data_IF_674294322421
#
_entry.id   IF_674294322421
#
_cell.length_a   1.000
_cell.length_b   1.000
_cell.length_c   1.000
_cell.angle_alpha   90.00
_cell.angle_beta   90.00
_cell.angle_gamma   90.00
#
_symmetry.space_group_name_H-M   'P 1'
#
loop_
_entity.id
_entity.type
_entity.pdbx_description
1 polymer ?
#
# COMPACT_ATOMS: atom_id res chain seq x y z
N UNK A 1 7.06 5.00 20.42
CA UNK A 1 5.50 5.03 20.36
C UNK A 1 4.99 3.81 21.74
N UNK A 2 4.44 3.62 22.45
CA UNK A 2 3.92 2.92 23.37
C UNK A 2 3.64 1.05 22.95
N UNK A 3 3.93 1.32 21.48
CA UNK A 3 3.53 0.13 20.61
C UNK A 3 4.92 -0.17 19.52
N UNK A 4 5.62 0.84 19.52
CA UNK A 4 6.47 0.80 18.45
C UNK A 4 8.15 1.42 19.49
N UNK A 5 8.82 0.48 20.15
CA UNK A 5 10.44 0.93 20.36
C UNK A 5 11.44 1.71 19.40
N UNK A 6 11.00 1.76 18.10
CA UNK A 6 12.05 2.25 17.01
C UNK A 6 11.62 3.63 16.85
N UNK A 7 10.31 4.33 16.79
CA UNK A 7 9.60 5.29 16.86
C UNK A 7 9.60 6.39 17.37
N UNK A 8 10.59 7.43 18.15
CA UNK A 8 10.84 7.97 18.88
C UNK A 8 9.89 9.85 18.86
N UNK A 9 9.33 10.55 20.21
CA UNK A 9 9.16 11.82 19.68
C UNK A 9 10.34 12.48 20.50
N UNK A 10 10.89 13.63 19.86
CA UNK A 10 11.91 14.27 20.48
C UNK A 10 11.44 15.56 21.64
N UNK A 11 11.90 15.85 22.86
CA UNK A 11 11.48 16.74 23.22
C UNK A 11 12.85 17.69 23.97
N UNK A 12 12.93 18.98 23.87
CA UNK A 12 13.79 19.77 24.94
C UNK A 12 12.71 20.19 26.11
N UNK A 13 13.27 19.54 27.40
CA UNK A 13 12.46 19.77 28.54
C UNK A 13 10.64 19.20 28.50
N UNK A 14 9.83 20.09 28.43
CA UNK A 14 8.32 19.78 27.89
C UNK A 14 7.77 20.29 27.26
N UNK A 15 8.54 20.68 26.27
CA UNK A 15 8.52 20.85 24.67
C UNK A 15 8.82 19.67 23.89
N UNK A 16 7.80 19.50 22.74
CA UNK A 16 7.41 18.48 21.99
C UNK A 16 8.05 19.26 20.97
N UNK A 17 9.10 18.68 20.27
CA UNK A 17 9.91 19.44 18.95
C UNK A 17 9.27 18.50 17.63
N UNK A 18 8.89 19.09 16.51
CA UNK A 18 8.75 19.18 15.08
C UNK A 18 9.74 19.19 14.14
N UNK A 19 10.22 18.12 13.59
CA UNK A 19 11.09 18.68 12.73
C UNK A 19 10.06 19.11 11.33
N UNK A 20 10.57 20.15 10.62
CA UNK A 20 9.96 20.74 9.60
C UNK A 20 10.29 20.35 8.25
N UNK A 21 9.57 20.06 7.60
CA UNK A 21 9.27 19.48 5.97
C UNK A 21 9.53 20.35 5.21
N UNK A 22 8.63 21.53 4.98
CA UNK A 22 8.72 22.55 4.37
C UNK A 22 7.25 22.87 4.60
N UNK A 23 7.04 24.04 3.54
CA UNK A 23 5.70 25.07 3.84
C UNK A 23 4.65 23.62 3.05
N UNK A 24 3.37 24.18 3.44
CA UNK A 24 2.35 22.95 3.04
C UNK A 24 1.87 22.97 1.52
N UNK A 25 2.42 24.48 0.87
CA UNK A 25 1.98 24.10 -0.68
C UNK A 25 3.02 23.87 -1.25
N UNK A 26 4.17 23.10 -1.16
CA UNK A 26 5.12 22.51 -1.82
C UNK A 26 4.40 21.38 -2.46
N UNK A 27 4.18 21.36 -3.88
CA UNK A 27 3.92 20.18 -4.17
C UNK A 27 5.30 19.55 -4.67
N UNK A 28 6.46 19.67 -4.32
CA UNK A 28 7.34 18.58 -4.58
C UNK A 28 7.43 17.92 -2.99
N UNK A 29 6.57 17.84 -2.06
CA UNK A 29 6.47 17.13 -1.05
C UNK A 29 5.72 16.37 -0.76
N UNK A 30 5.07 16.16 -1.91
CA UNK A 30 3.53 14.76 -1.83
C UNK A 30 4.00 13.62 -2.53
N UNK A 31 5.43 12.84 -2.55
CA UNK A 31 5.51 11.40 -2.28
C UNK A 31 5.74 11.20 -1.00
N UNK A 32 5.29 9.93 -0.61
CA UNK A 32 5.61 9.14 0.81
C UNK A 32 6.71 9.31 1.22
N UNK A 33 7.74 8.91 0.00
CA UNK A 33 9.05 8.94 0.37
C UNK A 33 9.98 10.50 0.95
N UNK A 34 9.55 11.10 1.12
CA UNK A 34 10.21 12.69 1.51
C UNK A 34 10.29 13.40 2.78
N UNK A 35 9.26 12.37 3.66
CA UNK A 35 10.03 12.30 5.48
C UNK A 35 11.25 11.82 5.52
N UNK A 36 11.88 12.92 6.30
CA UNK A 36 13.18 12.18 6.74
C UNK A 36 13.33 11.30 7.56
N UNK A 37 13.83 10.44 7.34
CA UNK A 37 14.28 9.07 8.74
C UNK A 37 15.95 9.36 9.39
N UNK A 38 16.26 9.36 10.69
CA UNK A 38 16.82 9.50 11.64
C UNK A 38 17.81 8.25 11.32
N UNK A 39 18.73 8.07 11.29
CA UNK A 39 19.82 7.38 11.55
C UNK A 39 21.13 7.30 12.87
N UNK A 40 20.49 7.45 13.96
CA UNK A 40 20.84 7.52 15.20
C UNK A 40 21.33 6.21 15.78
N UNK A 41 22.40 5.13 16.51
CA UNK A 41 22.66 3.98 16.70
C UNK A 41 22.25 4.09 18.35
N UNK A 42 22.39 5.49 18.87
CA UNK A 42 22.28 5.87 20.32
C UNK A 42 21.29 6.85 20.28
N UNK A 43 19.88 6.86 20.97
CA UNK A 43 19.17 7.16 21.39
C UNK A 43 19.12 8.86 22.04
N UNK A 44 20.43 8.82 22.65
CA UNK A 44 20.71 10.27 23.05
C UNK A 44 20.96 11.48 22.21
N UNK A 45 19.80 12.30 22.26
CA UNK A 45 19.91 13.00 21.50
C UNK A 45 21.04 13.93 20.99
N UNK A 46 21.92 14.61 22.52
CA UNK A 46 22.85 15.15 22.66
C UNK A 46 24.02 15.12 22.02
N UNK A 47 23.88 13.98 21.01
CA UNK A 47 25.53 12.93 19.89
C UNK A 47 24.99 13.49 18.96
N UNK A 48 23.48 14.31 18.42
CA UNK A 48 23.36 14.45 17.58
C UNK A 48 22.94 15.60 17.04
N UNK A 49 21.94 16.23 18.20
CA UNK A 49 21.44 17.86 17.83
C UNK A 49 22.55 18.75 18.50
N UNK A 50 22.38 19.55 17.89
CA UNK A 50 23.28 20.68 17.77
C UNK A 50 22.47 22.17 17.86
N UNK A 51 22.16 23.44 18.99
CA UNK A 51 21.51 24.12 19.42
C UNK A 51 21.69 25.36 17.88
N UNK A 52 20.58 25.87 17.22
CA UNK A 52 20.62 26.20 16.26
C UNK A 52 21.31 27.79 17.20
N UNK A 53 22.33 28.60 16.91
CA UNK A 53 22.16 29.80 17.07
C UNK A 53 21.32 30.53 16.61
N UNK A 54 20.83 31.89 17.98
CA UNK A 54 20.02 32.79 17.82
C UNK A 54 18.43 32.26 17.67
N UNK A 55 18.01 31.15 17.45
CA UNK A 55 16.74 31.21 17.65
C UNK A 55 16.64 29.72 19.14
N UNK A 56 15.46 30.03 19.75
CA UNK A 56 15.07 29.44 21.00
C UNK A 56 14.63 28.14 20.43
N UNK A 57 14.81 27.26 21.54
CA UNK A 57 14.95 25.67 21.59
C UNK A 57 14.15 25.41 20.32
N UNK A 58 15.21 25.75 19.20
CA UNK A 58 15.53 25.05 17.72
C UNK A 58 16.83 24.07 17.48
N UNK A 59 16.75 22.99 16.94
CA UNK A 59 17.72 22.04 17.06
C UNK A 59 17.78 21.80 15.92
N UNK A 60 18.82 21.09 15.22
CA UNK A 60 19.92 20.50 14.05
C UNK A 60 19.95 19.42 13.99
N UNK A 61 19.84 18.39 13.29
CA UNK A 61 19.97 17.17 13.25
C UNK A 61 21.74 17.51 12.41
N UNK A 62 21.74 16.49 13.17
CA UNK A 62 23.68 16.04 11.98
C UNK A 62 23.77 15.77 10.64
N UNK A 63 24.08 16.15 9.83
CA UNK A 63 24.17 15.96 8.47
C UNK A 63 23.94 14.63 7.89
N UNK A 64 25.12 13.44 8.15
CA UNK A 64 25.43 12.59 8.50
C UNK A 64 24.07 11.58 8.94
N UNK A 65 23.46 12.11 9.56
CA UNK A 65 22.37 10.70 10.39
C UNK A 65 20.81 11.90 9.83
N UNK A 66 20.89 12.29 8.65
CA UNK A 66 19.17 12.72 8.08
C UNK A 66 18.89 12.03 6.41
N UNK A 67 18.69 11.25 6.12
CA UNK A 67 17.86 10.96 5.06
C UNK A 67 16.81 11.09 4.66
N UNK A 68 16.57 11.59 3.26
CA UNK A 68 17.23 11.85 2.08
C UNK A 68 17.54 13.79 2.28
N UNK A 69 17.06 14.06 3.25
CA UNK A 69 17.57 15.81 3.33
C UNK A 69 17.92 15.82 4.93
N UNK A 70 18.38 17.17 5.03
CA UNK A 70 18.68 17.39 6.73
C UNK A 70 17.42 18.13 6.99
N UNK A 71 16.85 18.20 8.35
CA UNK A 71 15.75 19.21 9.00
C UNK A 71 16.33 19.80 10.25
N UNK A 72 15.56 20.49 10.39
CA UNK A 72 15.64 21.11 11.68
C UNK A 72 14.28 21.03 12.80
N UNK A 73 14.91 20.86 13.95
CA UNK A 73 13.39 20.80 15.30
C UNK A 73 13.22 22.21 15.58
N UNK A 74 11.71 22.21 15.63
CA UNK A 74 11.47 23.80 16.04
C UNK A 74 10.11 23.21 17.23
N UNK A 75 9.85 23.78 18.50
CA UNK A 75 8.81 23.75 18.90
C UNK A 75 7.78 23.36 18.48
N UNK A 76 7.01 22.11 18.79
CA UNK A 76 5.12 22.09 17.80
C UNK A 76 4.51 22.96 17.83
N UNK A 77 4.40 23.68 18.85
CA UNK A 77 3.71 25.14 19.06
C UNK A 77 4.26 26.32 18.39
N UNK A 78 5.22 26.10 17.67
CA UNK A 78 5.61 27.23 16.76
C UNK A 78 5.51 26.81 15.40
N UNK A 79 5.24 25.86 14.55
CA UNK A 79 5.42 24.78 13.36
C UNK A 79 4.09 24.99 12.62
N UNK A 80 3.46 26.51 12.69
CA UNK A 80 2.48 26.67 11.98
C UNK A 80 2.52 26.49 10.32
N UNK A 81 1.59 26.67 9.40
CA UNK A 81 1.60 26.88 8.02
C UNK A 81 2.68 25.69 7.29
N UNK A 82 3.18 25.00 7.97
CA UNK A 82 4.40 24.03 7.60
C UNK A 82 4.17 22.31 7.68
N UNK A 83 3.96 21.62 6.64
CA UNK A 83 4.54 19.91 7.04
C UNK A 83 5.59 19.80 7.97
N UNK A 84 5.38 18.77 9.18
CA UNK A 84 6.10 18.26 9.90
C UNK A 84 5.84 17.02 10.25
N UNK A 85 7.00 16.69 11.18
CA UNK A 85 6.90 15.05 11.85
C UNK A 85 6.87 15.61 13.52
N UNK A 86 6.44 14.77 14.21
CA UNK A 86 6.51 14.98 15.65
C UNK A 86 7.07 13.97 16.27
N UNK A 87 6.91 12.37 15.26
CA UNK A 87 7.31 10.93 15.58
C UNK A 87 8.82 10.39 14.30
N UNK A 88 9.77 10.10 14.85
CA UNK A 88 10.84 9.57 13.85
C UNK A 88 10.99 8.41 14.03
N UNK A 89 11.22 7.60 12.86
CA UNK A 89 11.65 6.17 13.02
C UNK A 89 13.26 6.06 12.69
N UNK A 90 13.59 5.87 14.25
CA UNK A 90 14.97 5.80 13.77
C UNK A 90 15.81 4.47 13.53
N UNK A 91 16.69 4.55 12.55
CA UNK A 91 17.34 3.01 12.03
C UNK A 91 19.31 2.80 12.65
N UNK A 92 19.60 1.80 12.60
CA UNK A 92 20.84 1.86 12.74
C UNK A 92 21.20 1.74 11.35
N UNK A 93 22.38 1.47 10.61
CA UNK A 93 23.18 1.52 9.54
C UNK A 93 22.41 0.35 8.65
N UNK A 94 22.62 -1.04 9.48
CA UNK A 94 22.32 -2.44 8.88
C UNK A 94 20.49 -2.05 8.61
N UNK A 95 19.84 -1.60 9.73
CA UNK A 95 18.39 -2.07 9.72
C UNK A 95 18.00 -0.84 8.55
N UNK A 96 18.72 0.10 8.15
CA UNK A 96 18.81 1.16 6.97
C UNK A 96 18.80 0.49 5.84
N UNK A 97 20.23 -0.54 5.72
CA UNK A 97 20.40 -0.95 4.24
C UNK A 97 19.32 -1.82 4.01
N UNK A 98 18.86 -2.74 5.19
CA UNK A 98 17.70 -3.30 5.13
C UNK A 98 16.20 -2.79 4.16
N UNK A 99 15.85 -2.04 5.20
CA UNK A 99 14.91 -1.40 4.82
C UNK A 99 15.13 -0.74 3.42
N UNK A 100 16.33 -0.47 2.56
CA UNK A 100 16.54 0.11 1.50
C UNK A 100 16.06 -0.94 0.76
N UNK A 101 17.09 -1.71 0.74
CA UNK A 101 16.86 -3.26 0.01
C UNK A 101 15.31 -3.81 -0.29
N UNK A 102 14.44 -3.86 0.66
CA UNK A 102 13.08 -4.36 0.95
C UNK A 102 12.26 -3.62 -0.25
N UNK A 103 12.69 -2.24 0.34
CA UNK A 103 12.08 -1.19 -1.06
C UNK A 103 12.23 -1.58 -2.16
N UNK A 104 13.54 -1.21 -2.33
CA UNK A 104 14.11 -1.96 -3.98
C UNK A 104 13.38 -2.71 -5.07
N UNK A 105 13.56 -3.83 -3.72
CA UNK A 105 12.45 -5.71 -3.86
C UNK A 105 11.02 -5.46 -3.98
N UNK A 106 10.50 -4.63 -3.43
CA UNK A 106 8.90 -4.22 -3.70
C UNK A 106 9.11 -2.60 -4.91
N UNK A 107 9.62 -1.99 -5.08
CA UNK A 107 9.71 -1.40 -6.18
C UNK A 107 10.31 -2.22 -7.17
N UNK A 108 11.00 -2.85 -7.56
CA UNK A 108 11.07 -3.71 -8.46
C UNK A 108 10.21 -4.70 -9.04
N UNK A 109 9.65 -5.66 -7.78
CA UNK A 109 8.25 -6.10 -7.99
C UNK A 109 7.06 -5.34 -8.54
N UNK A 110 7.26 -4.74 -8.08
CA UNK A 110 5.63 -3.37 -8.73
C UNK A 110 6.25 -3.33 -10.59
N UNK A 111 7.19 -2.65 -10.21
CA UNK A 111 7.90 -2.11 -11.84
C UNK A 111 7.18 -3.51 -12.47
N UNK A 112 7.53 -4.23 -12.20
CA UNK A 112 7.39 -6.04 -12.93
C UNK A 112 6.18 -6.21 -13.49
N UNK A 113 5.31 -6.11 -12.47
CA UNK A 113 4.01 -6.65 -12.66
C UNK A 113 3.25 -5.26 -13.24
N UNK A 114 3.41 -4.23 -13.09
CA UNK A 114 3.16 -2.97 -14.27
C UNK A 114 3.23 -3.27 -15.60
N UNK A 115 5.14 -3.80 -15.75
CA UNK A 115 5.23 -3.93 -17.22
C UNK A 115 4.63 -5.28 -18.04
N UNK A 116 4.45 -6.37 -17.52
CA UNK A 116 3.54 -7.32 -17.62
C UNK A 116 1.78 -7.26 -17.60
N UNK A 117 1.63 -6.07 -17.29
CA UNK A 117 0.23 -5.64 -16.74
C UNK A 117 -0.98 -5.57 -18.17
N UNK A 118 -1.42 -6.52 -18.48
CA UNK A 118 -2.46 -6.13 -19.95
C UNK A 118 -3.84 -5.59 -19.85
N UNK A 119 -4.33 -5.80 -18.69
CA UNK A 119 -5.68 -5.08 -18.24
C UNK A 119 -5.52 -4.71 -16.45
N UNK A 120 -5.93 -3.62 -16.02
CA UNK A 120 -6.66 -3.63 -14.57
C UNK A 120 -7.59 -2.67 -14.52
N UNK A 121 -8.26 -3.49 -13.57
CA UNK A 121 -9.27 -2.89 -12.89
C UNK A 121 -9.08 -2.82 -11.51
N UNK A 122 -9.59 -0.91 -11.24
CA UNK A 122 -9.64 -0.68 -10.01
C UNK A 122 -11.11 -0.55 -9.44
N UNK A 123 -11.10 -1.03 -8.20
CA UNK A 123 -12.32 -0.76 -7.45
C UNK A 123 -12.46 0.89 -6.62
N UNK A 124 -13.64 0.91 -6.49
CA UNK A 124 -14.09 2.74 -6.01
C UNK A 124 -14.60 3.35 -7.56
N UNK A 125 -13.72 3.37 -8.50
CA UNK A 125 -13.48 4.74 -9.89
C UNK A 125 -14.46 4.29 -10.29
N UNK A 126 -15.42 5.44 -10.69
CA UNK A 126 -16.45 5.81 -12.11
C UNK A 126 -16.09 5.20 -13.15
N UNK A 127 -14.87 5.57 -13.67
CA UNK A 127 -14.36 5.11 -15.32
C UNK A 127 -13.98 3.57 -14.84
N UNK A 128 -13.26 2.59 -14.33
CA UNK A 128 -13.22 1.12 -13.87
C UNK A 128 -14.63 0.85 -14.40
N UNK A 129 -15.68 1.21 -13.56
CA UNK A 129 -16.83 0.14 -13.67
C UNK A 129 -17.22 0.44 -15.01
N UNK A 130 -17.24 1.59 -16.00
CA UNK A 130 -17.58 1.33 -16.82
C UNK A 130 -16.86 0.75 -18.23
N UNK A 131 -14.93 1.04 -17.94
CA UNK A 131 -14.30 0.19 -19.03
C UNK A 131 -14.91 -0.82 -18.76
N UNK A 132 -15.05 -1.81 -17.85
CA UNK A 132 -15.01 -3.35 -17.54
C UNK A 132 -16.35 -3.40 -17.07
N UNK A 133 -17.27 -3.06 -17.66
CA UNK A 133 -18.68 -3.94 -17.48
C UNK A 133 -19.47 -4.43 -16.15
N UNK A 134 -18.90 -3.15 -15.42
CA UNK A 134 -18.90 -4.13 -13.99
C UNK A 134 -20.66 -4.53 -13.53
N UNK A 135 -20.61 -5.92 -13.24
CA UNK A 135 -22.19 -6.30 -12.53
C UNK A 135 -22.00 -6.81 -11.00
N UNK A 136 -22.89 -6.84 -10.44
CA UNK A 136 -22.96 -7.31 -8.89
C UNK A 136 -24.39 -7.51 -8.79
N UNK A 137 -24.15 -8.16 -7.09
CA UNK A 137 -25.56 -8.17 -6.39
C UNK A 137 -24.92 -8.18 -5.24
N UNK A 138 -25.65 -7.91 -4.23
CA UNK A 138 -25.16 -7.25 -2.73
C UNK A 138 -23.79 -6.73 -2.57
N UNK A 139 -23.05 -5.98 -3.91
CA UNK A 139 -21.30 -5.98 -3.97
C UNK A 139 -21.55 -4.32 -3.66
N UNK A 140 -20.64 -4.09 -2.41
CA UNK A 140 -20.65 -2.62 -2.69
C UNK A 140 -18.92 -2.36 -2.44
N UNK A 141 -18.56 -0.95 -2.77
CA UNK A 141 -17.29 0.05 -2.33
C UNK A 141 -16.99 -0.59 -0.87
N UNK A 142 -16.01 -0.37 -0.22
CA UNK A 142 -15.60 -0.55 1.01
C UNK A 142 -14.02 0.55 0.72
N UNK A 143 -14.00 1.24 2.01
CA UNK A 143 -12.52 2.02 2.05
C UNK A 143 -11.79 1.32 3.29
N UNK A 144 -10.72 0.66 3.26
CA UNK A 144 -9.74 0.46 4.25
C UNK A 144 -8.29 0.72 3.76
N UNK A 145 -7.66 1.41 4.79
CA UNK A 145 -6.38 1.79 4.96
C UNK A 145 -6.22 2.90 3.74
N UNK A 146 -6.87 3.62 3.35
CA UNK A 146 -6.93 4.35 2.77
C UNK A 146 -7.03 3.75 0.79
N UNK A 147 -7.33 2.96 1.22
CA UNK A 147 -7.50 2.09 -0.31
C UNK A 147 -8.90 1.51 -0.65
N UNK A 148 -9.46 1.70 -2.09
CA UNK A 148 -11.04 1.65 -2.24
C UNK A 148 -11.11 0.44 -2.41
N UNK A 149 -11.64 -0.81 -1.96
CA UNK A 149 -12.06 -2.51 -2.37
C UNK A 149 -13.50 -2.94 -2.39
N UNK A 150 -13.65 -3.91 -3.64
CA UNK A 150 -15.10 -4.51 -3.74
C UNK A 150 -15.25 -5.56 -3.17
N UNK A 151 -16.16 -5.66 -2.63
CA UNK A 151 -16.37 -6.99 -1.97
C UNK A 151 -17.89 -7.28 -1.95
N UNK A 152 -18.51 -8.70 -2.37
CA UNK A 152 -19.83 -9.00 -2.27
C UNK A 152 -20.07 -9.95 -0.79
N UNK A 153 -21.14 -9.31 -0.52
CA UNK A 153 -21.81 -9.83 1.18
C UNK A 153 -22.46 -11.22 0.59
N UNK A 154 -22.95 -12.13 2.31
CA UNK A 154 -23.37 -13.21 1.77
C UNK A 154 -24.43 -13.19 1.00
N UNK A 155 -24.14 -13.92 -0.27
CA UNK A 155 -25.45 -14.36 -1.02
C UNK A 155 -25.32 -13.34 -2.78
N UNK A 156 -24.66 -12.52 -2.28
CA UNK A 156 -24.30 -11.88 -3.38
C UNK A 156 -23.05 -12.12 -4.60
N UNK A 157 -22.67 -11.19 -5.76
CA UNK A 157 -21.54 -11.63 -6.36
C UNK A 157 -21.33 -10.18 -6.96
N UNK A 158 -20.01 -10.37 -7.32
CA UNK A 158 -19.84 -9.47 -8.84
C UNK A 158 -18.94 -9.59 -9.69
N UNK A 159 -18.87 -9.30 -10.89
CA UNK A 159 -18.07 -9.83 -12.34
C UNK A 159 -17.70 -8.33 -12.96
N UNK A 160 -16.82 -8.16 -13.56
CA UNK A 160 -16.25 -7.34 -14.57
C UNK A 160 -15.41 -7.98 -15.66
N UNK A 161 -15.46 -7.16 -16.51
CA UNK A 161 -14.76 -7.67 -17.80
C UNK A 161 -12.84 -7.07 -18.02
N UNK A 162 -12.08 -8.13 -18.04
CA UNK A 162 -10.72 -7.95 -18.40
C UNK A 162 -10.51 -8.19 -19.71
N UNK A 163 -9.28 -7.58 -20.22
CA UNK A 163 -8.78 -7.85 -21.70
C UNK A 163 -7.68 -8.79 -21.50
N UNK A 164 -8.15 -9.68 -22.27
CA UNK A 164 -6.60 -10.90 -22.52
C UNK A 164 -5.71 -10.75 -23.50
N UNK A 165 -5.24 -11.43 -24.02
CA UNK A 165 -3.98 -11.89 -25.11
C UNK A 165 -4.59 -13.19 -25.65
N UNK A 166 -5.15 -13.73 -26.51
CA UNK A 166 -5.41 -14.94 -27.31
C UNK A 166 -3.99 -15.71 -27.41
N UNK A 167 -3.87 -16.59 -27.14
CA UNK A 167 -2.59 -17.65 -27.82
C UNK A 167 -1.39 -17.45 -26.60
N UNK A 168 -1.70 -16.31 -25.95
CA UNK A 168 -0.40 -16.13 -24.32
C UNK A 168 -0.62 -16.84 -23.50
N UNK A 169 0.58 -17.27 -22.70
CA UNK A 169 0.84 -17.66 -21.21
C UNK A 169 0.06 -16.26 -20.44
N UNK A 170 -0.82 -16.24 -19.86
CA UNK A 170 -1.72 -15.48 -19.19
C UNK A 170 -1.89 -15.96 -17.25
N UNK A 171 -2.09 -14.63 -16.89
CA UNK A 171 -2.41 -15.23 -14.56
C UNK A 171 -3.54 -13.90 -14.63
N UNK A 172 -4.39 -14.22 -14.08
CA UNK A 172 -5.12 -13.31 -13.15
C UNK A 172 -4.15 -12.87 -12.09
N UNK A 173 -4.47 -11.79 -11.62
CA UNK A 173 -3.70 -11.49 -10.19
C UNK A 173 -4.65 -10.34 -9.36
N UNK A 174 -4.66 -11.06 -8.40
CA UNK A 174 -5.63 -10.15 -7.35
C UNK A 174 -5.13 -9.76 -6.04
N UNK A 175 -5.20 -8.39 -5.80
CA UNK A 175 -4.74 -7.73 -4.66
C UNK A 175 -5.91 -7.85 -3.61
N UNK A 176 -5.28 -8.40 -2.11
CA UNK A 176 -5.97 -8.76 -0.91
C UNK A 176 -4.94 -7.81 -0.07
N UNK A 177 -6.18 -7.84 0.82
CA UNK A 177 -5.28 -7.65 2.22
C UNK A 177 -5.58 -9.11 3.10
N UNK A 178 -4.09 -9.54 3.35
CA UNK A 178 -3.92 -10.77 3.76
C UNK A 178 -4.70 -11.00 5.41
N UNK A 179 -5.25 -10.50 5.97
CA UNK A 179 -5.21 -9.90 7.97
C UNK A 179 -6.78 -9.72 8.26
N UNK A 180 -7.28 -10.13 6.88
CA UNK A 180 -8.73 -10.17 6.80
C UNK A 180 -9.01 -11.46 7.93
N UNK A 181 -9.98 -11.65 8.91
CA UNK A 181 -10.47 -12.90 9.41
C UNK A 181 -12.06 -13.02 9.10
N UNK A 182 -12.24 -14.64 9.43
CA UNK A 182 -13.27 -14.73 9.73
C UNK A 182 -13.91 -15.77 8.15
N UNK A 183 -15.45 -15.65 7.75
CA UNK A 183 -16.04 -16.39 6.03
C UNK A 183 -15.74 -16.07 4.95
N UNK A 184 -14.56 -15.60 4.41
CA UNK A 184 -13.93 -15.34 3.31
C UNK A 184 -13.27 -16.16 2.22
N UNK A 185 -14.16 -17.28 1.92
CA UNK A 185 -14.24 -18.42 0.84
C UNK A 185 -15.43 -17.81 0.07
N UNK A 186 -14.85 -18.31 -1.47
CA UNK A 186 -15.47 -17.51 -2.69
C UNK A 186 -14.86 -18.26 -3.99
N UNK A 187 -15.84 -18.70 -4.86
CA UNK A 187 -14.99 -19.12 -6.41
C UNK A 187 -14.62 -17.77 -7.39
N UNK A 188 -13.61 -18.23 -7.96
CA UNK A 188 -13.20 -17.07 -9.10
C UNK A 188 -13.45 -18.02 -9.87
N UNK A 189 -14.47 -17.27 -11.20
CA UNK A 189 -14.79 -17.58 -12.64
C UNK A 189 -14.37 -16.41 -13.46
N UNK A 190 -14.04 -17.06 -14.37
CA UNK A 190 -13.44 -17.03 -16.40
C UNK A 190 -14.65 -17.88 -16.61
N UNK A 191 -15.53 -16.21 -17.44
CA UNK A 191 -16.59 -16.71 -18.43
C UNK A 191 -17.86 -17.50 -17.66
N UNK A 192 -17.63 -17.80 -16.52
CA UNK A 192 -18.79 -18.87 -15.80
C UNK A 192 -17.94 -20.14 -15.45
N UNK A 193 -16.65 -20.21 -16.30
CA UNK A 193 -15.57 -21.57 -16.00
C UNK A 193 -15.22 -20.94 -14.42
N UNK A 194 -15.38 -21.99 -13.67
CA UNK A 194 -14.39 -21.89 -11.98
C UNK A 194 -13.04 -22.33 -12.70
N UNK A 195 -12.42 -21.41 -11.97
CA UNK A 195 -10.93 -20.98 -12.29
C UNK A 195 -10.48 -21.87 -10.83
N UNK A 196 -10.56 -21.30 -9.31
CA UNK A 196 -10.09 -21.64 -8.27
C UNK A 196 -11.27 -21.26 -7.28
N UNK A 197 -11.07 -22.04 -6.19
CA UNK A 197 -11.90 -21.62 -4.71
C UNK A 197 -10.65 -20.70 -4.01
N UNK A 198 -10.71 -19.94 -3.82
CA UNK A 198 -9.62 -18.86 -2.66
C UNK A 198 -10.46 -18.43 -1.16
N UNK A 199 -9.13 -18.29 -0.56
CA UNK A 199 -9.84 -18.29 1.17
C UNK A 199 -9.10 -17.23 1.26
N UNK A 200 -9.13 -15.85 1.88
CA UNK A 200 -8.41 -14.32 2.11
C UNK A 200 -8.10 -14.79 3.83
N UNK A 201 -8.48 -15.36 4.14
CA UNK A 201 -8.63 -15.32 5.84
C UNK A 201 -7.51 -15.63 6.49
N UNK A 202 -6.89 -14.60 7.05
CA UNK A 202 -5.25 -14.51 7.77
C UNK A 202 -4.40 -14.87 7.60
N UNK A 203 -4.30 -14.88 5.46
CA UNK A 203 -3.35 -15.38 4.78
C UNK A 203 -2.00 -14.87 4.85
N UNK A 204 -1.97 -13.61 5.35
CA UNK A 204 -0.80 -12.95 5.62
C UNK A 204 -0.95 -11.37 6.50
N UNK A 205 -1.44 -11.43 7.90
CA UNK A 205 -1.57 -10.23 8.70
C UNK A 205 -0.84 -9.14 8.29
N UNK A 206 -1.23 -8.03 8.40
CA UNK A 206 -0.37 -6.56 8.64
C UNK A 206 -0.43 -6.50 6.85
N UNK A 207 -0.50 -7.30 6.41
CA UNK A 207 -0.03 -6.58 4.96
C UNK A 207 -0.84 -6.71 3.52
N UNK A 208 -1.06 -5.93 2.35
CA UNK A 208 -1.17 -6.33 1.06
C UNK A 208 -0.51 -7.23 0.58
N UNK A 209 -1.74 -8.05 -0.02
CA UNK A 209 -0.82 -9.19 -1.18
C UNK A 209 -1.13 -9.03 -2.48
N UNK A 210 -0.22 -10.22 -3.60
CA UNK A 210 -1.25 -9.90 -5.00
C UNK A 210 -0.63 -11.65 -4.88
N UNK A 211 -1.96 -11.94 -5.05
CA UNK A 211 -2.13 -13.25 -5.65
C UNK A 211 -2.18 -13.92 -6.86
N UNK A 212 -1.45 -14.78 -7.78
CA UNK A 212 -1.16 -15.05 -8.99
C UNK A 212 -2.32 -16.15 -9.21
N UNK A 213 -3.23 -16.28 -10.35
CA UNK A 213 -4.10 -17.46 -10.92
C UNK A 213 -3.67 -17.63 -12.14
N UNK A 214 -2.98 -18.88 -12.42
CA UNK A 214 -2.78 -19.47 -13.96
C UNK A 214 -3.89 -19.56 -14.96
N UNK A 215 -3.98 -18.95 -15.83
CA UNK A 215 -5.22 -18.93 -16.93
C UNK A 215 -5.18 -19.60 -17.95
N UNK A 216 -5.95 -20.83 -17.75
CA UNK A 216 -5.59 -21.93 -18.51
C UNK A 216 -5.89 -21.24 -20.16
N UNK A 217 -4.39 -21.86 -21.57
CA UNK A 217 -4.95 -21.11 -22.78
C UNK A 217 -6.10 -21.20 -23.20
N UNK A 218 -6.74 -22.12 -23.16
CA UNK A 218 -7.97 -22.97 -23.58
C UNK A 218 -9.32 -21.84 -23.24
N UNK A 219 -9.03 -21.15 -21.94
CA UNK A 219 -10.10 -20.24 -21.75
C UNK A 219 -10.41 -18.96 -22.01
N UNK A 220 -8.94 -18.52 -23.34
CA UNK A 220 -8.57 -17.46 -23.93
C UNK A 220 -8.75 -17.73 -25.35
N UNK A 221 -8.46 -19.19 -25.96
CA UNK A 221 -7.84 -19.36 -27.04
C UNK A 221 -8.74 -18.29 -28.38
N UNK A 222 -10.15 -17.76 -28.00
CA UNK A 222 -10.76 -17.42 -29.12
C UNK A 222 -11.12 -15.44 -28.46
N UNK A 223 -10.80 -15.26 -27.44
CA UNK A 223 -11.08 -14.10 -26.37
C UNK A 223 -10.28 -13.09 -26.57
N UNK A 224 -10.55 -11.78 -26.82
CA UNK A 224 -9.40 -10.61 -26.36
C UNK A 224 -10.01 -10.00 -24.84
N UNK A 225 -11.05 -10.82 -24.49
CA UNK A 225 -11.76 -10.27 -22.77
C UNK A 225 -12.38 -11.46 -22.40
N UNK A 226 -12.03 -11.14 -21.06
CA UNK A 226 -12.90 -12.21 -19.96
C UNK A 226 -13.73 -11.75 -19.31
N UNK A 227 -14.81 -12.23 -18.35
CA UNK A 227 -15.61 -11.83 -17.21
C UNK A 227 -14.96 -12.84 -16.34
N UNK A 228 -14.26 -11.80 -15.09
CA UNK A 228 -14.07 -12.49 -14.19
C UNK A 228 -14.74 -12.25 -13.16
N UNK A 229 -15.38 -13.37 -12.21
CA UNK A 229 -16.45 -13.48 -11.72
C UNK A 229 -15.65 -13.69 -9.99
N UNK A 230 -16.47 -12.95 -9.01
CA UNK A 230 -16.37 -13.69 -7.23
C UNK A 230 -17.58 -14.02 -6.88
N UNK A 231 -17.37 -15.11 -6.64
CA UNK A 231 -18.96 -15.54 -6.01
C UNK A 231 -18.78 -16.01 -4.92
N UNK A 232 -18.80 -15.78 -3.91
CA UNK A 232 -18.99 -16.18 -2.23
C UNK A 232 -19.64 -17.75 -1.69
N UNK A 233 -19.12 -18.66 -1.62
CA UNK A 233 -19.76 -19.50 -1.01
C UNK A 233 -20.76 -19.13 0.39
N UNK A 234 -21.72 -20.40 0.58
CA UNK A 234 -22.80 -19.91 1.16
C UNK A 234 -22.44 -19.80 2.92
N UNK A 235 -22.80 -18.40 3.28
CA UNK A 235 -22.47 -17.57 4.55
C UNK A 235 -21.03 -16.75 4.51
N UNK A 236 -20.73 -16.91 3.79
CA UNK A 236 -19.36 -16.14 3.21
C UNK A 236 -19.42 -15.21 2.52
N UNK A 237 -18.39 -14.32 2.30
CA UNK A 237 -18.09 -12.95 1.51
C UNK A 237 -17.14 -13.26 0.49
N UNK A 238 -17.10 -12.88 -1.09
CA UNK A 238 -16.37 -12.45 -1.92
C UNK A 238 -15.72 -11.35 -1.39
N UNK A 239 -14.17 -11.22 -1.69
CA UNK A 239 -13.66 -10.42 -1.43
C UNK A 239 -13.27 -9.74 -0.12
N UNK A 240 -12.45 -9.00 0.23
CA UNK A 240 -12.36 -7.42 -0.57
C UNK A 240 -11.14 -7.36 -1.19
N UNK A 241 -11.38 -7.08 -2.77
CA UNK A 241 -10.08 -7.12 -3.58
C UNK A 241 -10.07 -5.42 -3.42
N UNK A 242 -8.55 -5.18 -3.70
CA UNK A 242 -8.53 -3.87 -3.82
C UNK A 242 -7.80 -3.43 -5.24
N UNK A 243 -7.90 -4.37 -6.39
CA UNK A 243 -7.73 -4.45 -7.59
C UNK A 243 -7.19 -6.02 -8.15
N UNK A 244 -7.14 -6.05 -9.57
CA UNK A 244 -7.30 -7.25 -10.56
C UNK A 244 -6.89 -6.68 -11.80
N UNK A 245 -5.64 -7.71 -12.10
CA UNK A 245 -5.24 -7.43 -13.74
C UNK A 245 -5.02 -8.71 -13.88
N UNK A 246 -4.91 -8.52 -15.28
CA UNK A 246 -4.99 -9.95 -15.95
C UNK A 246 -3.34 -9.35 -16.42
N UNK A 247 -2.09 -10.58 -16.28
CA UNK A 247 -0.88 -10.76 -16.74
C UNK A 247 -0.21 -11.41 -17.89
N UNK A 248 0.76 -11.03 -18.84
CA UNK A 248 1.55 -11.52 -19.84
C UNK A 248 2.56 -12.70 -18.20
N UNK A 249 2.93 -13.86 -18.91
CA UNK A 249 3.91 -14.49 -18.25
C UNK A 249 5.34 -14.44 -18.82
#
# INVERSE_FOLDING_TARGET
>A
MPDDQNRVGIMYGPLVLAGDLGPVDDSAVDKPDDVPVLLAEDQNPNLWLSPVAEVANTFQVAENLARPRRFTLLPFYATHERRYSVYWDIYNEERWNQRQLDYQVELARKKELEEKTVDFFQPGETQAKRNHAFQGENARVMDFRHKKARVADRGGWFSFALAVQPGSNMALVVHYWGGFTGSQTFDILLNGQKLTTENISGKKDGQFIDIQYDIESTLIANSTKIVVRFEPHEGHRAGPIFGARTILR
#
